data_IF_733765176784
#
_entry.id   IF_733765176784
#
_cell.length_a   1.000
_cell.length_b   1.000
_cell.length_c   1.000
_cell.angle_alpha   90.00
_cell.angle_beta   90.00
_cell.angle_gamma   90.00
#
_symmetry.space_group_name_H-M   'P 1'
#
loop_
_entity.id
_entity.type
_entity.pdbx_description
1 polymer ?
#
# COMPACT_ATOMS: atom_id res chain seq x y z
N UNK A 1 -14.25 26.49 12.74
CA UNK A 1 -12.67 27.04 12.19
C UNK A 1 -11.52 26.44 13.00
N UNK A 2 -11.17 26.68 14.59
CA UNK A 2 -10.17 25.55 15.13
C UNK A 2 -10.05 24.20 14.51
N UNK A 3 -10.97 23.38 14.86
CA UNK A 3 -11.07 21.89 13.96
C UNK A 3 -10.42 21.57 12.98
N UNK A 4 -10.79 22.74 11.43
CA UNK A 4 -10.17 22.67 10.55
C UNK A 4 -8.56 22.89 10.44
N UNK A 5 -8.22 23.78 10.67
CA UNK A 5 -7.06 24.11 11.43
C UNK A 5 -6.15 22.93 12.04
N UNK A 6 -6.83 22.95 12.58
CA UNK A 6 -5.92 21.48 13.80
C UNK A 6 -5.30 20.28 12.67
N UNK A 7 -6.83 20.11 11.70
CA UNK A 7 -6.56 18.64 11.03
C UNK A 7 -5.87 19.20 9.73
N UNK A 8 -5.30 20.12 9.67
CA UNK A 8 -4.98 20.78 8.04
C UNK A 8 -3.34 20.65 8.41
N UNK A 9 -3.00 21.34 9.57
CA UNK A 9 -1.81 21.05 10.27
C UNK A 9 -0.99 19.77 10.82
N UNK A 10 -2.16 18.80 10.99
CA UNK A 10 -1.69 17.59 11.33
C UNK A 10 -1.47 17.12 10.02
N UNK A 11 -2.60 16.40 9.42
CA UNK A 11 -1.86 15.96 7.81
C UNK A 11 -1.11 16.54 7.11
N UNK A 12 -0.45 18.16 7.27
CA UNK A 12 0.70 18.29 6.54
C UNK A 12 1.86 18.06 7.55
N UNK A 13 1.78 17.97 8.66
CA UNK A 13 3.06 17.33 9.87
C UNK A 13 3.19 15.37 9.19
N UNK A 14 1.93 14.99 8.86
CA UNK A 14 1.90 13.62 8.27
C UNK A 14 2.68 13.51 7.04
N UNK A 15 2.11 14.30 6.32
CA UNK A 15 2.54 14.36 4.65
C UNK A 15 4.40 14.66 4.93
N UNK A 16 4.98 15.77 5.48
CA UNK A 16 6.52 15.98 5.79
C UNK A 16 6.81 14.51 6.37
N UNK A 17 6.53 14.21 7.25
CA UNK A 17 7.17 13.53 8.16
C UNK A 17 7.50 11.67 7.25
N UNK A 18 6.29 11.79 6.45
CA UNK A 18 6.19 10.73 5.11
C UNK A 18 7.68 11.39 4.35
N UNK A 19 7.73 11.97 3.70
CA UNK A 19 8.52 12.94 2.69
C UNK A 19 9.75 13.19 2.47
N UNK A 20 10.13 13.96 4.36
CA UNK A 20 11.32 14.57 4.19
C UNK A 20 12.09 13.84 4.45
N UNK A 21 12.29 12.02 5.18
CA UNK A 21 13.33 11.44 5.18
C UNK A 21 13.52 11.32 3.78
N UNK A 22 12.63 10.79 2.87
CA UNK A 22 13.23 10.20 1.46
C UNK A 22 13.79 11.46 0.76
N UNK A 23 13.40 12.88 1.43
CA UNK A 23 14.18 14.16 0.43
C UNK A 23 15.55 13.72 0.87
N UNK A 24 15.83 13.62 2.71
CA UNK A 24 17.15 13.77 2.98
C UNK A 24 17.87 12.62 2.37
N UNK A 25 17.52 11.64 1.85
CA UNK A 25 18.23 10.63 1.51
C UNK A 25 18.17 11.16 -0.17
N UNK A 26 17.42 11.74 -1.02
CA UNK A 26 17.84 11.86 -2.02
C UNK A 26 18.64 12.97 -2.34
N UNK A 27 19.04 13.61 -1.76
CA UNK A 27 19.62 14.96 -1.77
C UNK A 27 21.31 14.26 -0.89
N UNK A 28 21.23 13.48 0.26
CA UNK A 28 22.45 12.89 0.28
C UNK A 28 23.41 12.15 -0.55
N UNK A 29 22.66 11.37 -1.24
CA UNK A 29 22.87 10.86 -2.81
C UNK A 29 23.33 11.84 -3.70
N UNK A 30 22.51 12.89 -4.33
CA UNK A 30 22.82 13.75 -5.07
C UNK A 30 23.98 14.33 -4.55
N UNK A 31 24.36 14.52 -3.58
CA UNK A 31 25.70 15.74 -3.60
C UNK A 31 26.84 14.59 -2.94
N UNK A 32 26.68 13.13 -2.81
CA UNK A 32 27.74 12.35 -2.48
C UNK A 32 27.68 11.52 -3.69
N UNK A 33 27.12 10.63 -4.21
CA UNK A 33 27.20 9.31 -5.39
C UNK A 33 26.77 9.51 -5.84
N UNK A 34 25.87 10.68 -6.68
CA UNK A 34 25.34 10.29 -7.99
C UNK A 34 25.09 12.28 -7.92
N UNK A 35 25.90 13.03 -8.45
CA UNK A 35 25.98 14.36 -8.60
C UNK A 35 24.73 14.87 -10.05
N UNK A 36 24.18 15.27 -9.82
CA UNK A 36 22.58 15.89 -11.07
C UNK A 36 22.89 17.06 -11.13
N UNK A 37 22.68 17.63 -12.37
CA UNK A 37 22.80 18.66 -12.64
C UNK A 37 21.84 19.89 -11.83
N UNK A 38 22.02 20.85 -11.45
CA UNK A 38 21.62 21.97 -11.04
C UNK A 38 19.94 22.42 -11.66
N UNK A 39 19.65 22.01 -12.45
CA UNK A 39 18.34 22.34 -13.42
C UNK A 39 17.13 21.36 -12.79
N UNK A 40 17.88 19.72 -12.79
CA UNK A 40 17.06 18.70 -12.14
C UNK A 40 16.89 18.21 -10.59
N UNK A 41 18.01 19.08 -9.85
CA UNK A 41 17.86 19.17 -8.65
C UNK A 41 16.86 20.49 -7.98
N UNK A 42 16.86 21.50 -8.73
CA UNK A 42 15.57 22.30 -8.81
C UNK A 42 14.44 21.86 -8.87
N UNK A 43 13.92 20.97 -10.10
CA UNK A 43 13.04 20.29 -10.64
C UNK A 43 12.64 19.37 -9.08
N UNK A 44 13.61 18.72 -8.61
CA UNK A 44 13.26 17.43 -7.58
C UNK A 44 12.36 18.41 -6.49
N UNK A 45 12.98 19.50 -6.19
CA UNK A 45 12.53 20.15 -4.74
C UNK A 45 11.21 20.86 -5.27
N UNK A 46 11.52 21.46 -6.29
CA UNK A 46 9.96 21.68 -6.93
C UNK A 46 9.11 20.60 -6.57
N UNK A 47 9.16 19.69 -7.07
CA UNK A 47 8.46 18.89 -7.57
C UNK A 47 7.78 17.89 -5.81
N UNK A 48 9.17 17.97 -4.86
CA UNK A 48 8.66 17.42 -3.37
C UNK A 48 7.68 18.32 -3.06
N UNK A 49 7.98 19.79 -3.21
CA UNK A 49 6.93 20.37 -2.53
C UNK A 49 5.71 21.10 -2.98
N UNK A 50 5.20 20.43 -4.46
CA UNK A 50 4.43 20.64 -4.68
C UNK A 50 3.41 18.70 -4.48
N UNK A 51 4.79 18.17 -4.13
CA UNK A 51 4.14 16.95 -4.08
C UNK A 51 3.58 16.52 -1.88
N UNK A 52 4.34 17.13 -1.40
CA UNK A 52 3.32 17.40 0.18
C UNK A 52 2.48 18.03 0.21
N UNK A 53 2.15 19.44 -0.95
CA UNK A 53 0.83 20.39 -0.57
C UNK A 53 0.18 19.05 -1.00
N UNK A 54 0.09 18.41 -2.19
CA UNK A 54 -0.90 17.16 -2.69
C UNK A 54 -1.50 15.86 -1.66
N UNK A 55 -0.27 15.86 -1.65
CA UNK A 55 -0.17 14.42 -0.46
C UNK A 55 -1.43 14.97 1.01
N UNK A 56 -1.04 16.48 1.39
CA UNK A 56 -1.77 17.00 2.38
C UNK A 56 -3.53 16.72 1.77
N UNK A 57 -3.65 17.42 1.00
CA UNK A 57 -5.10 17.98 0.37
C UNK A 57 -5.64 15.97 0.17
N UNK A 58 -4.84 15.60 -0.86
CA UNK A 58 -5.50 14.14 -0.67
C UNK A 58 -5.54 13.81 0.75
N UNK A 59 -4.76 12.94 1.41
CA UNK A 59 -5.15 12.73 2.59
C UNK A 59 -6.11 13.01 3.68
N UNK A 60 -6.56 14.75 3.63
CA UNK A 60 -7.51 15.15 4.02
C UNK A 60 -8.68 14.76 3.35
N UNK A 61 -8.92 14.82 2.10
CA UNK A 61 -10.24 14.33 1.55
C UNK A 61 -10.47 13.25 1.74
N UNK A 62 -9.28 11.86 1.38
CA UNK A 62 -9.38 10.46 1.35
C UNK A 62 -10.21 10.21 3.24
N UNK A 63 -9.36 10.73 4.56
CA UNK A 63 -10.03 10.87 5.44
C UNK A 63 -11.77 11.07 5.43
N UNK A 64 -11.51 12.72 5.06
CA UNK A 64 -13.14 13.18 5.44
C UNK A 64 -13.98 12.51 4.23
N UNK A 65 -13.44 11.79 3.43
CA UNK A 65 -14.67 11.16 2.17
C UNK A 65 -14.49 9.77 2.08
N UNK A 66 -13.37 9.24 1.43
CA UNK A 66 -13.08 7.88 1.40
C UNK A 66 -13.50 6.83 2.57
N UNK A 67 -12.67 7.07 3.92
CA UNK A 67 -12.76 6.44 4.92
C UNK A 67 -14.25 6.12 5.54
N UNK A 68 -15.47 7.22 6.01
CA UNK A 68 -16.54 7.45 6.56
C UNK A 68 -17.22 6.30 5.27
N UNK A 69 -17.00 6.38 4.25
CA UNK A 69 -17.24 5.73 3.24
C UNK A 69 -17.32 4.45 2.99
N UNK A 70 -15.76 3.79 2.94
CA UNK A 70 -15.22 2.27 3.61
C UNK A 70 -16.14 1.80 4.59
N UNK A 71 -16.12 2.65 5.55
CA UNK A 71 -16.68 2.08 6.88
C UNK A 71 -17.89 1.88 6.90
N UNK A 72 -19.05 2.74 6.31
CA UNK A 72 -20.31 2.29 6.03
C UNK A 72 -20.94 1.35 5.06
N UNK A 73 -19.88 1.09 4.01
CA UNK A 73 -19.84 -0.35 2.77
C UNK A 73 -19.52 -1.41 3.84
N UNK A 74 -18.17 -1.38 4.71
CA UNK A 74 -18.09 -2.39 5.32
C UNK A 74 -18.55 -3.41 6.20
N UNK A 75 -19.51 -2.07 7.39
CA UNK A 75 -20.20 -2.51 8.46
C UNK A 75 -21.66 -2.88 7.64
N UNK A 76 -22.16 -2.56 6.66
CA UNK A 76 -23.21 -2.78 6.09
C UNK A 76 -23.06 -4.16 5.24
N UNK A 77 -22.01 -4.65 4.98
CA UNK A 77 -21.34 -5.58 4.36
C UNK A 77 -21.61 -6.98 5.36
N UNK A 78 -20.80 -6.58 6.52
CA UNK A 78 -21.05 -7.64 7.79
C UNK A 78 -22.13 -7.92 8.37
N UNK A 79 -23.03 -6.75 8.04
CA UNK A 79 -24.41 -7.11 9.01
C UNK A 79 -25.61 -7.93 7.95
N UNK A 80 -24.78 -8.06 6.22
CA UNK A 80 -25.57 -8.86 5.82
C UNK A 80 -25.71 -10.26 6.01
N UNK A 81 -24.94 -11.05 7.24
CA UNK A 81 -24.49 -11.87 7.31
C UNK A 81 -24.49 -13.08 6.49
N UNK A 82 -24.45 -13.18 5.52
CA UNK A 82 -24.36 -13.73 4.28
C UNK A 82 -22.41 -13.48 4.23
N UNK A 83 -22.11 -14.53 4.76
CA UNK A 83 -20.32 -14.69 5.05
C UNK A 83 -19.63 -15.28 3.00
N UNK A 84 -20.53 -16.06 2.40
CA UNK A 84 -19.98 -15.81 1.24
C UNK A 84 -20.06 -14.63 0.01
N UNK A 85 -20.81 -13.78 0.20
CA UNK A 85 -20.95 -12.16 -0.18
C UNK A 85 -19.47 -11.64 0.46
N UNK A 86 -19.49 -11.72 1.50
CA UNK A 86 -18.31 -10.96 1.94
C UNK A 86 -16.96 -11.42 1.35
N UNK A 87 -16.48 -12.55 1.53
CA UNK A 87 -15.73 -13.66 1.13
C UNK A 87 -15.46 -13.11 -0.44
N UNK A 88 -16.42 -12.98 -1.39
CA UNK A 88 -16.79 -12.96 -2.98
C UNK A 88 -15.84 -11.44 -3.03
N UNK A 89 -16.76 -10.29 -2.22
CA UNK A 89 -16.49 -8.58 -2.53
C UNK A 89 -15.35 -8.56 -1.64
N UNK A 90 -14.73 -9.39 -0.51
CA UNK A 90 -13.11 -8.54 -0.26
C UNK A 90 -12.24 -9.64 -1.07
N UNK A 91 -12.46 -10.46 -1.74
CA UNK A 91 -11.70 -11.35 -3.08
C UNK A 91 -11.26 -9.93 -3.88
N UNK A 92 -12.56 -9.64 -4.58
CA UNK A 92 -12.58 -8.50 -6.03
C UNK A 92 -11.97 -7.45 -5.46
N UNK A 93 -12.55 -7.06 -4.32
CA UNK A 93 -11.85 -6.08 -3.94
C UNK A 93 -10.06 -6.14 -3.47
N UNK A 94 -10.14 -6.76 -2.67
CA UNK A 94 -8.10 -6.96 -2.99
C UNK A 94 -7.46 -7.01 -3.71
N UNK A 95 -7.83 -8.28 -5.28
CA UNK A 95 -7.53 -8.34 -6.55
C UNK A 95 -7.42 -7.00 -7.17
N UNK A 96 -8.44 -6.26 -6.94
CA UNK A 96 -8.77 -4.84 -8.35
C UNK A 96 -7.68 -3.78 -7.73
N UNK A 97 -7.51 -3.77 -6.32
CA UNK A 97 -6.55 -2.89 -5.33
C UNK A 97 -5.22 -3.46 -6.01
N UNK A 98 -4.85 -4.15 -5.81
CA UNK A 98 -3.35 -4.69 -6.42
C UNK A 98 -3.11 -4.74 -7.28
N UNK A 99 -3.55 -4.64 -8.31
CA UNK A 99 -4.14 -4.98 -10.08
C UNK A 99 -3.40 -3.54 -10.48
N UNK A 100 -4.22 -2.87 -9.12
CA UNK A 100 -3.90 -1.05 -9.92
C UNK A 100 -2.94 -0.17 -9.18
N UNK A 101 -1.96 -1.07 -8.51
CA UNK A 101 -1.09 -0.60 -7.90
C UNK A 101 0.26 -0.26 -8.71
N UNK A 102 0.19 0.65 -8.80
CA UNK A 102 1.58 1.32 -10.39
C UNK A 102 2.88 0.50 -9.69
N UNK A 103 3.04 0.57 -8.46
CA UNK A 103 4.58 0.06 -7.61
C UNK A 103 4.51 -1.45 -8.18
N UNK A 104 3.58 -2.20 -8.16
CA UNK A 104 3.26 -3.73 -8.62
C UNK A 104 4.14 -3.77 -10.35
N UNK A 105 3.48 -2.94 -10.89
CA UNK A 105 3.02 -2.79 -12.89
C UNK A 105 5.02 -2.44 -12.69
N UNK A 106 5.82 -1.44 -12.01
CA UNK A 106 6.70 -1.10 -12.36
C UNK A 106 7.84 -2.15 -11.70
N UNK A 107 7.53 -2.94 -10.55
CA UNK A 107 7.98 -3.98 -10.31
C UNK A 107 8.17 -5.22 -11.35
N UNK A 108 7.18 -5.72 -11.80
CA UNK A 108 7.09 -6.56 -13.07
C UNK A 108 7.67 -6.46 -14.00
N UNK A 109 8.00 -4.61 -14.50
CA UNK A 109 8.98 -4.92 -15.24
C UNK A 109 10.72 -4.83 -14.79
N UNK A 110 10.65 -4.82 -13.70
CA UNK A 110 12.02 -4.95 -13.38
C UNK A 110 12.44 -6.56 -13.25
N UNK A 111 12.06 -7.14 -13.66
CA UNK A 111 12.21 -8.91 -13.22
C UNK A 111 11.88 -9.57 -14.81
N UNK A 112 12.96 -9.50 -15.57
CA UNK A 112 12.93 -10.00 -17.02
C UNK A 112 12.54 -11.79 -17.26
N UNK A 113 12.77 -12.39 -16.21
CA UNK A 113 12.55 -13.72 -16.43
C UNK A 113 11.20 -13.94 -16.36
N UNK A 114 10.06 -12.95 -16.15
CA UNK A 114 8.76 -13.91 -15.68
C UNK A 114 7.72 -12.95 -16.39
N UNK A 115 6.70 -13.29 -17.62
CA UNK A 115 6.29 -12.53 -17.99
C UNK A 115 5.62 -11.34 -17.32
N UNK A 116 5.26 -10.04 -17.18
CA UNK A 116 4.58 -9.05 -16.24
C UNK A 116 2.97 -9.38 -15.69
N UNK A 117 2.32 -9.96 -16.72
CA UNK A 117 1.19 -10.17 -16.85
C UNK A 117 0.54 -11.40 -15.62
N UNK A 118 1.40 -12.39 -16.07
CA UNK A 118 2.12 -14.05 -14.81
C UNK A 118 2.29 -13.03 -13.61
N UNK A 119 3.15 -12.60 -13.28
CA UNK A 119 3.72 -12.02 -11.70
C UNK A 119 2.48 -11.22 -11.17
N UNK A 120 1.83 -10.27 -12.17
CA UNK A 120 0.82 -9.17 -11.42
C UNK A 120 -0.17 -10.41 -10.77
N UNK A 121 -0.75 -11.04 -11.89
CA UNK A 121 -2.14 -11.82 -11.85
C UNK A 121 -1.63 -12.82 -10.27
N UNK A 122 -0.40 -13.24 -10.47
CA UNK A 122 -0.20 -13.99 -9.61
C UNK A 122 -0.11 -13.36 -7.71
N UNK A 123 0.66 -11.92 -7.94
CA UNK A 123 0.74 -11.37 -6.85
C UNK A 123 -0.69 -10.80 -6.31
N UNK A 124 -1.83 -10.71 -7.20
CA UNK A 124 -3.14 -9.98 -7.20
C UNK A 124 -3.97 -11.42 -6.21
N UNK A 125 -3.79 -12.28 -7.45
CA UNK A 125 -4.60 -13.53 -6.25
C UNK A 125 -3.98 -13.42 -5.10
N UNK A 126 -3.17 -13.72 -4.84
CA UNK A 126 -2.19 -14.21 -3.39
C UNK A 126 -2.60 -12.83 -2.33
N UNK A 127 -2.97 -11.53 -2.73
CA UNK A 127 -3.82 -10.76 -1.72
C UNK A 127 -4.62 -10.34 -1.89
N UNK A 128 -5.55 -11.39 -3.08
CA UNK A 128 -6.92 -11.59 -2.58
C UNK A 128 -6.95 -12.35 -1.33
N UNK A 129 -6.42 -13.71 -1.66
CA UNK A 129 -7.19 -14.46 -0.67
C UNK A 129 -6.74 -14.26 0.44
N UNK A 130 -5.33 -13.42 0.83
CA UNK A 130 -4.62 -12.94 2.29
C UNK A 130 -5.94 -12.06 3.03
N UNK A 131 -5.98 -10.93 2.22
CA UNK A 131 -7.31 -10.04 2.59
C UNK A 131 -8.38 -10.66 2.95
N UNK A 132 -9.26 -11.55 2.36
CA UNK A 132 -9.78 -12.02 3.05
C UNK A 132 -9.51 -13.48 3.81
N UNK A 133 -8.60 -13.88 4.31
CA UNK A 133 -8.13 -14.38 5.72
C UNK A 133 -8.53 -13.63 6.75
N UNK A 134 -7.72 -12.07 6.11
CA UNK A 134 -7.39 -11.04 6.95
C UNK A 134 -9.11 -10.67 7.82
N UNK A 135 -9.95 -10.41 6.92
CA UNK A 135 -11.57 -10.09 7.44
C UNK A 135 -12.37 -11.41 8.23
N UNK A 136 -11.95 -12.32 7.51
CA UNK A 136 -12.27 -13.82 8.32
C UNK A 136 -11.90 -13.97 9.36
N UNK A 137 -10.59 -13.56 9.54
CA UNK A 137 -10.09 -13.93 11.60
C UNK A 137 -10.62 -12.27 12.06
N UNK A 138 -10.84 -11.70 11.43
CA UNK A 138 -11.58 -10.66 12.24
C UNK A 138 -13.01 -10.64 12.83
N UNK A 139 -14.19 -11.42 12.03
CA UNK A 139 -14.98 -11.81 12.20
C UNK A 139 -15.62 -12.76 13.17
N UNK A 140 -14.50 -13.78 13.05
CA UNK A 140 -14.26 -15.32 14.43
C UNK A 140 -13.29 -14.79 15.27
N UNK A 141 -12.40 -13.79 15.17
CA UNK A 141 -12.35 -13.13 16.51
C UNK A 141 -10.52 -13.94 16.86
N UNK A 142 -10.19 -14.19 15.39
CA UNK A 142 -8.91 -15.43 15.79
C UNK A 142 -7.70 -14.28 15.63
N UNK A 143 -6.76 -14.47 16.83
CA UNK A 143 -5.47 -13.40 16.54
C UNK A 143 -4.46 -13.57 16.03
N UNK A 144 -4.26 -12.27 15.39
CA UNK A 144 -2.77 -12.49 14.26
C UNK A 144 -2.27 -13.02 14.36
N UNK A 145 -1.15 -13.38 15.57
CA UNK A 145 0.03 -14.31 15.63
C UNK A 145 -0.15 -15.57 15.29
N UNK A 146 -1.27 -16.14 15.75
CA UNK A 146 -1.13 -18.07 15.20
C UNK A 146 -1.14 -17.71 13.97
N UNK A 147 -1.88 -16.76 13.48
CA UNK A 147 -1.90 -16.90 11.56
C UNK A 147 -0.71 -17.12 11.01
N UNK A 148 0.32 -15.81 11.82
CA UNK A 148 1.89 -15.67 11.45
C UNK A 148 2.45 -16.50 11.77
N UNK A 149 2.10 -17.19 12.91
CA UNK A 149 3.25 -18.48 13.12
C UNK A 149 2.68 -19.72 12.30
N UNK A 150 1.84 -19.96 11.55
CA UNK A 150 1.31 -20.90 10.63
C UNK A 150 1.85 -20.44 9.50
N UNK A 151 1.91 -19.06 9.23
CA UNK A 151 2.39 -18.67 7.50
C UNK A 151 3.88 -18.19 7.21
N UNK A 152 4.49 -17.99 8.34
CA UNK A 152 6.03 -17.47 8.06
C UNK A 152 6.39 -18.98 7.96
N UNK A 153 6.33 -20.03 8.55
CA UNK A 153 7.22 -20.94 8.19
C UNK A 153 6.90 -21.78 6.74
N UNK A 154 6.06 -21.45 5.99
CA UNK A 154 5.61 -21.73 4.72
C UNK A 154 5.74 -21.13 3.87
N UNK A 155 6.15 -20.00 4.37
CA UNK A 155 6.81 -18.89 3.48
C UNK A 155 8.84 -18.64 3.70
N UNK A 156 9.04 -19.51 4.50
CA UNK A 156 10.55 -19.99 4.76
C UNK A 156 10.40 -21.08 3.78
N UNK A 157 9.69 -22.30 4.25
CA UNK A 157 9.82 -23.60 3.36
C UNK A 157 9.65 -23.15 1.96
N UNK A 158 8.90 -22.57 1.51
CA UNK A 158 8.56 -22.16 0.03
C UNK A 158 10.44 -21.14 -0.36
N UNK A 159 10.76 -20.27 0.25
CA UNK A 159 11.99 -19.55 -0.28
C UNK A 159 13.26 -20.36 -0.05
N UNK A 160 13.16 -21.60 1.01
CA UNK A 160 14.09 -22.89 0.77
C UNK A 160 13.96 -23.49 -0.59
N UNK A 161 13.04 -24.01 -0.86
CA UNK A 161 12.89 -24.61 -2.24
C UNK A 161 12.95 -23.87 -3.03
N UNK A 162 12.61 -22.53 -3.11
CA UNK A 162 12.83 -21.46 -4.34
C UNK A 162 14.87 -21.17 -4.96
N UNK A 163 15.52 -21.40 -3.93
CA UNK A 163 16.91 -21.23 -3.97
C UNK A 163 17.98 -22.52 -4.75
N UNK A 164 17.01 -23.38 -4.99
CA UNK A 164 17.56 -24.49 -6.11
C UNK A 164 17.73 -24.13 -7.53
N UNK A 165 17.08 -23.25 -8.13
CA UNK A 165 17.41 -23.04 -9.51
C UNK A 165 17.98 -21.61 -10.35
N UNK A 166 18.80 -21.21 -9.71
CA UNK A 166 19.65 -20.14 -9.74
C UNK A 166 21.01 -20.31 -9.42
#
# INVERSE_FOLDING_TARGET
>A
MKLYRTKLLEKLKESLGAVLPIIGIVLFLCFTIAPVPTSILMAFIIGALMLIVGMMFFTLGAEMAMTPMGERLGTKMTQTKKLGAVVVLCFVLGFIITISEPDLQVLAEQVPSIPNYTLIIAVAVGVGIFLVAAVLRMLFGIALPHMLVVLYPIVFLLAFLCRRTF
#
